data_IF_658645176493
#
_entry.id   IF_658645176493
#
_cell.length_a   1.000
_cell.length_b   1.000
_cell.length_c   1.000
_cell.angle_alpha   90.00
_cell.angle_beta   90.00
_cell.angle_gamma   90.00
#
_symmetry.space_group_name_H-M   'P 1'
#
loop_
_entity.id
_entity.type
_entity.pdbx_description
1 polymer ?
#
# COMPACT_ATOMS: atom_id res chain seq x y z
N UNK A 1 -58.90 14.04 20.99
CA UNK A 1 -59.96 13.19 20.18
C UNK A 1 -58.72 12.65 19.06
N UNK A 2 -59.03 11.30 19.68
CA UNK A 2 -58.43 10.34 17.92
C UNK A 2 -57.29 10.76 17.21
N UNK A 3 -56.20 10.11 16.44
CA UNK A 3 -56.41 8.76 16.14
C UNK A 3 -55.54 8.86 14.96
N UNK A 4 -54.39 8.43 14.50
CA UNK A 4 -53.27 7.06 14.52
C UNK A 4 -53.92 6.61 13.15
N UNK A 5 -53.76 5.71 12.53
CA UNK A 5 -53.20 4.91 11.70
C UNK A 5 -52.47 5.92 10.20
N UNK A 6 -52.05 5.09 8.94
CA UNK A 6 -51.51 4.03 8.61
C UNK A 6 -49.89 3.73 7.38
N UNK A 7 -49.45 3.20 7.68
CA UNK A 7 -48.21 2.28 6.61
C UNK A 7 -49.04 2.40 4.97
N UNK A 8 -48.14 2.51 4.28
CA UNK A 8 -47.43 1.25 3.18
C UNK A 8 -46.61 1.64 2.27
N UNK A 9 -45.48 0.37 2.12
CA UNK A 9 -44.29 0.91 1.41
C UNK A 9 -44.27 0.82 -0.30
N UNK A 10 -43.44 1.43 -1.28
CA UNK A 10 -43.26 0.17 -2.41
C UNK A 10 -41.69 0.34 -2.42
N UNK A 11 -41.50 -0.71 -2.26
CA UNK A 11 -39.68 -1.74 -2.86
C UNK A 11 -40.31 -1.45 -4.37
N UNK A 12 -38.93 -1.11 -5.44
CA UNK A 12 -38.86 -1.49 -6.66
C UNK A 12 -37.45 -2.00 -6.58
N UNK A 13 -37.69 -3.74 -6.70
CA UNK A 13 -36.48 -4.49 -7.30
C UNK A 13 -36.74 -4.84 -8.71
N UNK A 14 -35.94 -4.39 -9.78
CA UNK A 14 -35.97 -4.90 -10.67
C UNK A 14 -35.28 -6.66 -10.69
N UNK A 15 -36.11 -7.21 -11.46
CA UNK A 15 -35.72 -8.59 -11.45
C UNK A 15 -36.08 -9.66 -12.98
N UNK A 16 -35.18 -9.42 -14.00
CA UNK A 16 -35.30 -10.00 -15.34
C UNK A 16 -35.40 -11.57 -15.71
N UNK A 17 -36.24 -12.59 -16.25
CA UNK A 17 -36.24 -13.49 -15.49
C UNK A 17 -36.08 -14.88 -16.97
N UNK A 18 -35.52 -15.74 -16.50
CA UNK A 18 -35.38 -17.13 -17.18
C UNK A 18 -35.06 -17.17 -18.59
N UNK A 19 -34.35 -18.38 -19.16
CA UNK A 19 -34.09 -19.72 -18.97
C UNK A 19 -33.33 -20.43 -20.36
N UNK A 20 -32.81 -21.66 -20.33
CA UNK A 20 -32.34 -22.55 -19.57
C UNK A 20 -31.36 -23.76 -20.48
N UNK A 21 -31.16 -24.78 -18.98
CA UNK A 21 -30.75 -25.94 -19.53
C UNK A 21 -29.36 -26.58 -20.02
N UNK A 22 -28.86 -27.56 -19.11
CA UNK A 22 -28.10 -28.31 -20.01
C UNK A 22 -26.47 -29.24 -19.96
N UNK A 23 -26.40 -30.00 -19.19
CA UNK A 23 -24.93 -30.97 -18.99
C UNK A 23 -25.37 -32.76 -19.32
N UNK A 24 -24.58 -33.04 -20.41
CA UNK A 24 -23.75 -34.26 -19.77
C UNK A 24 -22.63 -34.27 -21.15
N UNK A 25 -22.08 -35.19 -21.03
CA UNK A 25 -21.32 -36.79 -20.11
C UNK A 25 -20.39 -37.23 -20.27
N UNK A 26 -19.36 -37.45 -19.39
CA UNK A 26 -18.97 -39.19 -19.05
C UNK A 26 -17.50 -39.45 -20.03
N UNK A 27 -16.18 -39.43 -19.88
CA UNK A 27 -15.53 -40.37 -20.25
C UNK A 27 -14.79 -41.06 -19.30
N UNK A 28 -15.57 -42.52 -18.95
CA UNK A 28 -14.72 -43.60 -18.60
C UNK A 28 -14.59 -44.97 -19.49
N UNK A 29 -13.49 -45.19 -19.62
CA UNK A 29 -13.30 -46.65 -20.08
C UNK A 29 -12.14 -47.01 -19.79
N UNK A 30 -12.36 -48.53 -19.57
CA UNK A 30 -11.42 -49.07 -18.76
C UNK A 30 -10.46 -50.16 -18.66
N UNK A 31 -9.28 -50.05 -18.02
CA UNK A 31 -8.16 -51.11 -17.75
C UNK A 31 -7.19 -51.98 -19.09
N UNK A 32 -6.25 -51.88 -19.05
CA UNK A 32 -5.14 -53.11 -18.96
C UNK A 32 -3.86 -53.01 -17.99
N UNK A 33 -3.70 -53.39 -17.29
CA UNK A 33 -2.47 -53.92 -16.03
C UNK A 33 -1.47 -54.77 -16.57
N UNK A 34 -0.26 -54.02 -16.94
CA UNK A 34 0.61 -55.13 -17.25
C UNK A 34 1.54 -54.93 -15.70
N UNK A 35 2.34 -56.03 -15.61
CA UNK A 35 3.31 -55.97 -13.91
C UNK A 35 4.66 -55.35 -14.33
N UNK A 36 4.76 -54.27 -13.27
CA UNK A 36 6.14 -53.44 -13.69
C UNK A 36 7.27 -53.90 -12.74
N UNK A 37 7.65 -54.84 -12.93
CA UNK A 37 8.67 -55.45 -11.85
C UNK A 37 10.14 -55.63 -12.85
N UNK A 38 10.40 -55.40 -13.79
CA UNK A 38 11.24 -55.59 -15.03
C UNK A 38 12.12 -54.20 -14.79
N UNK A 39 11.44 -52.98 -15.01
CA UNK A 39 12.16 -51.81 -15.56
C UNK A 39 13.05 -50.87 -14.63
N UNK A 40 12.54 -50.94 -12.99
CA UNK A 40 12.76 -50.35 -11.75
C UNK A 40 14.70 -50.60 -11.91
N UNK A 41 15.58 -51.63 -12.49
CA UNK A 41 16.58 -52.34 -12.91
C UNK A 41 17.68 -51.23 -13.77
N UNK A 42 17.11 -50.34 -14.51
CA UNK A 42 17.65 -49.92 -15.76
C UNK A 42 17.67 -48.27 -15.40
N UNK A 43 16.71 -47.64 -14.87
CA UNK A 43 17.18 -46.27 -14.25
C UNK A 43 18.03 -46.10 -13.15
N UNK A 44 18.77 -46.64 -13.18
CA UNK A 44 20.21 -46.77 -12.05
C UNK A 44 21.62 -46.12 -12.22
N UNK A 45 21.83 -46.30 -13.64
CA UNK A 45 23.52 -45.75 -13.62
C UNK A 45 23.54 -44.79 -15.04
N UNK A 46 23.08 -43.73 -15.35
CA UNK A 46 23.16 -42.67 -15.87
C UNK A 46 22.69 -41.63 -15.39
N UNK A 47 23.83 -40.63 -15.42
CA UNK A 47 23.82 -39.56 -14.93
C UNK A 47 23.49 -38.84 -13.18
N UNK A 48 24.66 -38.32 -12.72
CA UNK A 48 24.78 -38.09 -11.50
C UNK A 48 24.64 -36.58 -11.40
N UNK A 49 23.27 -36.01 -11.17
CA UNK A 49 23.22 -34.59 -10.84
C UNK A 49 22.44 -34.54 -9.58
N UNK A 50 23.30 -33.87 -8.23
CA UNK A 50 22.56 -33.24 -7.33
C UNK A 50 21.79 -32.55 -7.97
N UNK A 51 20.66 -32.37 -6.91
CA UNK A 51 19.44 -31.93 -6.62
C UNK A 51 19.97 -30.75 -5.70
N UNK A 52 20.24 -29.43 -6.33
CA UNK A 52 20.61 -28.16 -5.53
C UNK A 52 19.98 -27.32 -6.84
N UNK A 53 18.57 -26.94 -6.74
CA UNK A 53 18.16 -26.25 -7.25
C UNK A 53 18.14 -24.79 -6.30
N UNK A 54 19.38 -24.37 -7.24
CA UNK A 54 20.11 -22.73 -6.90
C UNK A 54 19.01 -21.68 -7.12
N UNK A 55 17.76 -21.21 -6.57
CA UNK A 55 16.37 -20.61 -7.08
C UNK A 55 17.55 -18.98 -6.85
N UNK A 56 18.05 -18.59 -8.34
CA UNK A 56 18.61 -17.28 -8.41
C UNK A 56 17.49 -16.36 -8.32
N UNK A 57 18.22 -15.34 -7.25
CA UNK A 57 17.40 -14.15 -6.82
C UNK A 57 17.08 -13.74 -8.09
N UNK A 58 16.04 -12.39 -8.20
CA UNK A 58 15.50 -11.64 -9.19
C UNK A 58 16.85 -11.07 -9.28
N UNK A 59 16.68 -10.64 -10.79
CA UNK A 59 17.83 -9.75 -11.34
C UNK A 59 17.91 -8.21 -10.73
N UNK A 60 18.70 -8.57 -9.79
CA UNK A 60 19.21 -7.11 -9.16
C UNK A 60 19.83 -6.24 -10.30
N UNK A 61 19.72 -4.80 -10.10
CA UNK A 61 20.48 -4.27 -10.76
C UNK A 61 21.98 -3.64 -10.28
N UNK A 62 22.86 -4.69 -11.23
CA UNK A 62 24.31 -4.11 -10.98
C UNK A 62 24.83 -2.93 -11.32
N UNK A 63 25.32 -1.96 -10.78
CA UNK A 63 25.73 -0.60 -11.01
C UNK A 63 27.55 -0.66 -10.43
N UNK A 64 28.25 -0.75 -11.86
CA UNK A 64 29.83 -0.56 -11.95
C UNK A 64 30.21 0.45 -11.68
N UNK A 65 31.32 1.23 -10.52
CA UNK A 65 31.68 2.50 -10.62
C UNK A 65 33.13 2.20 -10.41
N UNK A 66 34.15 2.90 -11.04
CA UNK A 66 35.35 2.35 -10.62
C UNK A 66 35.97 1.40 -10.14
N UNK A 67 35.34 -0.07 -11.24
CA UNK A 67 36.21 -1.34 -10.93
C UNK A 67 35.81 -2.08 -9.71
N UNK A 68 34.59 -1.30 -8.95
CA UNK A 68 34.44 -2.46 -7.95
C UNK A 68 32.40 -2.41 -7.94
N UNK A 69 31.88 -3.59 -8.10
CA UNK A 69 30.68 -3.54 -8.26
C UNK A 69 29.80 -3.66 -7.15
N UNK A 70 29.12 -2.96 -7.07
CA UNK A 70 28.22 -2.80 -5.92
C UNK A 70 26.59 -2.95 -6.94
N UNK A 71 26.02 -3.76 -5.84
CA UNK A 71 24.88 -4.31 -6.01
C UNK A 71 23.88 -3.19 -5.18
N UNK A 72 22.49 -2.85 -5.85
CA UNK A 72 21.63 -2.42 -5.54
C UNK A 72 19.83 -3.65 -5.99
N UNK A 73 19.28 -3.97 -5.08
CA UNK A 73 18.06 -4.71 -5.52
C UNK A 73 16.96 -3.48 -5.36
N UNK A 74 16.18 -3.41 -6.14
CA UNK A 74 14.75 -2.86 -6.30
C UNK A 74 13.60 -3.78 -5.51
N UNK A 75 12.92 -3.30 -4.39
CA UNK A 75 11.36 -3.91 -4.42
C UNK A 75 10.60 -2.75 -4.33
N UNK A 76 9.42 -3.25 -4.67
CA UNK A 76 8.21 -2.17 -5.02
C UNK A 76 7.35 -2.71 -3.93
N UNK A 77 7.22 -1.74 -3.10
CA UNK A 77 6.16 -2.19 -1.49
C UNK A 77 4.83 -1.90 -1.64
N UNK A 78 4.03 -2.57 -2.37
CA UNK A 78 2.34 -1.83 -1.91
C UNK A 78 1.85 -1.48 -1.22
N UNK A 79 1.53 -0.63 -0.86
CA UNK A 79 0.68 0.18 0.21
C UNK A 79 -0.86 0.20 0.55
N UNK A 80 -1.33 -0.49 1.35
CA UNK A 80 -2.65 -0.29 1.97
C UNK A 80 -3.19 0.71 2.02
N UNK A 81 -4.09 1.55 1.87
CA UNK A 81 -4.74 2.32 2.48
C UNK A 81 -6.08 2.55 3.11
N UNK A 82 -6.69 2.55 4.36
CA UNK A 82 -7.62 2.31 4.68
C UNK A 82 -8.51 2.94 4.13
N UNK A 83 -9.90 2.69 4.74
CA UNK A 83 -11.22 3.31 3.72
C UNK A 83 -11.41 4.52 4.38
N UNK A 84 -11.65 5.67 3.58
CA UNK A 84 -12.12 7.35 4.01
C UNK A 84 -10.25 7.64 5.01
N UNK A 85 -9.13 7.50 4.87
CA UNK A 85 -8.33 7.67 5.20
C UNK A 85 -6.91 8.19 4.23
N UNK A 86 -6.37 9.03 4.65
CA UNK A 86 -4.71 9.21 4.13
C UNK A 86 -3.71 9.00 4.65
N UNK A 87 -3.06 9.23 3.71
CA UNK A 87 -1.33 8.45 3.96
C UNK A 87 -0.53 9.75 3.81
N UNK A 88 0.46 9.89 4.71
CA UNK A 88 1.29 10.56 4.82
C UNK A 88 2.78 10.15 4.46
N UNK A 89 3.61 9.91 4.00
CA UNK A 89 4.96 9.18 3.82
C UNK A 89 6.22 10.23 4.09
N UNK A 90 6.78 10.37 4.77
CA UNK A 90 8.17 11.26 5.07
C UNK A 90 9.39 10.38 5.48
N UNK A 91 10.87 11.28 5.75
CA UNK A 91 11.75 10.92 6.29
C UNK A 91 12.23 12.08 6.87
N UNK A 92 12.82 11.68 8.21
CA UNK A 92 12.86 12.32 9.68
C UNK A 92 14.17 12.41 10.10
N UNK A 93 14.69 12.72 11.39
CA UNK A 93 15.55 11.91 11.92
C UNK A 93 15.40 12.22 13.86
N UNK A 94 16.09 11.28 14.15
CA UNK A 94 15.65 11.91 15.48
C UNK A 94 14.36 11.04 16.45
N UNK A 95 14.68 10.76 17.70
CA UNK A 95 13.82 10.00 18.60
C UNK A 95 11.99 11.30 18.65
N UNK A 96 12.43 12.31 18.38
CA UNK A 96 11.19 13.28 18.92
C UNK A 96 10.32 13.24 17.85
N UNK A 97 10.68 12.95 16.62
CA UNK A 97 10.59 13.18 15.75
C UNK A 97 8.52 12.27 15.43
N UNK A 98 8.45 11.27 16.81
CA UNK A 98 7.29 10.68 17.15
C UNK A 98 6.46 11.66 17.56
N UNK A 99 6.95 12.01 18.66
CA UNK A 99 6.11 12.91 19.59
C UNK A 99 5.41 14.25 18.94
N UNK A 100 7.11 14.98 18.35
CA UNK A 100 6.46 16.20 17.71
C UNK A 100 5.50 16.27 16.05
N UNK A 101 5.26 14.58 15.80
CA UNK A 101 4.29 14.70 14.42
C UNK A 101 2.89 14.46 15.57
N UNK A 102 3.02 13.79 16.75
CA UNK A 102 1.73 13.28 17.80
C UNK A 102 1.12 14.88 17.30
N UNK A 103 2.38 15.77 18.13
CA UNK A 103 1.65 17.12 18.81
C UNK A 103 1.43 17.93 17.88
N UNK A 104 1.26 17.52 16.27
CA UNK A 104 1.13 18.46 14.99
C UNK A 104 -0.42 17.96 14.60
N UNK A 105 -0.33 16.69 15.49
CA UNK A 105 -1.59 15.66 14.80
C UNK A 105 -2.52 16.48 15.75
N UNK A 106 -2.36 16.16 17.02
CA UNK A 106 -3.35 16.41 18.08
C UNK A 106 -3.95 18.17 18.21
N UNK A 107 -2.89 19.26 17.91
CA UNK A 107 -3.38 20.35 17.95
C UNK A 107 -3.66 20.54 16.34
N UNK A 108 -3.45 20.52 15.20
CA UNK A 108 -4.57 20.75 14.15
C UNK A 108 -5.86 20.84 14.05
N UNK A 109 -6.92 19.45 14.71
CA UNK A 109 -7.47 19.52 14.63
C UNK A 109 -8.47 18.69 15.46
N UNK A 110 -9.31 18.93 16.66
CA UNK A 110 -9.92 17.70 17.73
C UNK A 110 -10.69 16.43 17.27
N UNK A 111 -11.27 16.54 16.09
CA UNK A 111 -11.52 15.41 15.30
C UNK A 111 -10.77 14.80 14.81
N UNK A 112 -9.79 14.95 14.33
CA UNK A 112 -9.05 14.17 13.48
C UNK A 112 -8.42 13.10 13.70
N UNK A 113 -8.81 11.79 13.10
CA UNK A 113 -8.30 10.27 13.82
C UNK A 113 -7.30 9.97 12.99
N UNK A 114 -6.06 9.91 13.64
CA UNK A 114 -4.52 9.75 13.17
C UNK A 114 -3.76 8.49 13.70
N UNK A 115 -2.79 7.85 13.06
CA UNK A 115 -1.70 6.70 13.69
C UNK A 115 -0.42 7.06 12.64
N UNK A 116 0.54 7.24 13.88
CA UNK A 116 1.83 7.73 13.36
C UNK A 116 2.65 6.12 13.65
N UNK A 117 3.64 6.22 12.47
CA UNK A 117 5.13 5.20 12.71
C UNK A 117 6.29 5.58 11.83
N UNK A 118 7.66 5.69 13.11
CA UNK A 118 8.59 6.07 12.67
C UNK A 118 10.05 5.23 12.78
N UNK A 119 10.22 4.91 11.83
CA UNK A 119 11.47 3.57 12.12
C UNK A 119 13.04 4.47 12.66
N UNK A 120 13.14 3.99 13.84
CA UNK A 120 14.13 4.29 14.18
C UNK A 120 15.23 3.82 14.10
N UNK A 121 16.38 4.65 13.18
CA UNK A 121 17.97 4.03 12.06
C UNK A 121 18.91 3.93 13.00
N UNK A 122 19.16 3.54 14.42
CA UNK A 122 20.16 3.23 15.23
C UNK A 122 19.66 2.80 16.74
N UNK A 123 20.82 2.11 17.12
CA UNK A 123 20.61 1.46 18.62
C UNK A 123 19.42 0.46 18.83
N UNK A 124 18.30 0.57 19.42
CA UNK A 124 17.25 -0.61 19.22
C UNK A 124 16.89 -0.34 17.81
N UNK A 125 16.83 0.33 16.83
CA UNK A 125 15.72 -0.02 15.68
C UNK A 125 14.74 -0.14 15.59
N UNK A 126 14.01 0.35 16.66
CA UNK A 126 12.59 0.03 17.00
C UNK A 126 11.65 0.89 16.04
N UNK A 127 10.38 0.32 16.00
CA UNK A 127 9.35 1.26 14.86
C UNK A 127 8.64 2.00 16.21
N UNK A 128 9.12 3.24 16.10
CA UNK A 128 8.54 4.38 16.99
C UNK A 128 6.82 4.64 16.59
N UNK A 129 6.10 4.39 17.31
CA UNK A 129 4.18 4.81 17.18
C UNK A 129 3.56 5.50 17.71
N UNK A 130 2.54 6.23 17.69
CA UNK A 130 1.77 7.07 18.48
C UNK A 130 0.40 7.64 17.51
N UNK A 131 -0.75 7.30 18.18
CA UNK A 131 -1.94 7.80 17.83
C UNK A 131 -2.72 7.94 18.90
N UNK A 132 -4.31 8.12 18.29
CA UNK A 132 -5.48 8.30 18.70
C UNK A 132 -6.68 7.35 18.00
N UNK A 133 -6.04 6.43 17.03
CA UNK A 133 -6.71 5.21 16.58
C UNK A 133 -6.35 3.92 16.15
N UNK A 134 -6.69 3.39 16.82
CA UNK A 134 -6.24 1.82 17.14
C UNK A 134 -5.50 1.26 15.51
N UNK A 135 -6.79 1.08 14.58
CA UNK A 135 -6.62 0.58 13.05
C UNK A 135 -5.89 1.11 12.12
N UNK A 136 -5.40 3.30 12.69
CA UNK A 136 -4.49 3.67 11.85
C UNK A 136 -3.09 3.25 12.12
N UNK A 137 -2.73 3.76 14.00
CA UNK A 137 -1.82 3.18 14.45
C UNK A 137 -1.03 1.77 13.64
N UNK A 138 -2.11 0.62 13.65
CA UNK A 138 -1.49 -0.46 13.60
C UNK A 138 -1.05 -0.63 11.75
N UNK A 139 -1.96 0.33 11.01
CA UNK A 139 -1.43 0.33 9.82
C UNK A 139 -0.43 0.91 9.22
N UNK A 140 -0.31 2.38 10.19
CA UNK A 140 1.19 2.78 10.24
C UNK A 140 2.08 2.08 10.04
N UNK A 141 1.91 0.89 11.43
CA UNK A 141 3.27 0.10 11.95
C UNK A 141 3.56 -0.74 10.76
N UNK A 142 2.71 -1.82 10.24
CA UNK A 142 2.86 -1.97 9.48
C UNK A 142 3.43 -1.99 7.79
N UNK A 143 2.83 -0.95 7.59
CA UNK A 143 3.50 -0.09 6.39
C UNK A 143 5.04 0.22 6.50
N UNK A 144 5.34 1.08 7.71
CA UNK A 144 6.45 0.92 7.79
C UNK A 144 7.55 0.22 8.02
N UNK A 145 6.78 -0.81 8.77
CA UNK A 145 7.81 -2.22 8.56
C UNK A 145 8.06 -2.93 7.39
N UNK A 146 7.14 -2.86 6.30
CA UNK A 146 7.29 -3.10 4.83
C UNK A 146 8.21 -2.50 3.95
N UNK A 147 8.42 -1.08 4.03
CA UNK A 147 8.89 -0.48 3.48
C UNK A 147 10.22 -0.27 4.62
N UNK A 148 10.74 -0.74 5.67
CA UNK A 148 11.87 -1.43 6.28
C UNK A 148 13.20 -0.62 6.28
N UNK A 149 12.93 0.93 5.72
CA UNK A 149 14.05 1.62 5.63
C UNK A 149 14.34 2.42 6.68
N UNK A 150 15.37 3.11 7.38
CA UNK A 150 15.65 3.16 8.84
C UNK A 150 15.51 5.19 8.24
N UNK A 151 14.69 5.77 9.51
CA UNK A 151 14.13 7.72 9.53
C UNK A 151 13.04 7.44 8.68
N UNK A 152 12.19 6.61 8.14
CA UNK A 152 11.19 6.78 7.34
C UNK A 152 10.16 6.72 8.28
N UNK A 153 8.82 7.50 8.05
CA UNK A 153 7.64 7.92 9.02
C UNK A 153 6.61 7.98 8.04
N UNK A 154 5.66 7.52 9.00
CA UNK A 154 4.33 6.94 7.96
C UNK A 154 3.16 7.69 8.98
N UNK A 155 2.44 8.04 8.47
CA UNK A 155 1.20 8.98 9.67
C UNK A 155 0.18 8.55 8.14
N UNK A 156 -1.38 7.75 8.94
CA UNK A 156 -2.36 7.75 8.22
C UNK A 156 -3.55 8.55 9.30
N UNK A 157 -4.28 9.77 8.21
CA UNK A 157 -5.23 10.01 8.85
C UNK A 157 -6.67 9.82 8.18
N UNK A 158 -7.54 10.02 9.09
CA UNK A 158 -9.00 10.26 8.39
C UNK A 158 -10.07 11.20 9.67
N UNK A 159 -10.64 11.59 8.89
CA UNK A 159 -11.65 12.95 9.04
C UNK A 159 -10.98 14.02 8.95
N UNK A 160 -10.08 14.49 8.30
CA UNK A 160 -9.74 15.60 7.69
C UNK A 160 -8.42 15.03 6.36
N UNK A 161 -8.03 16.07 5.78
CA UNK A 161 -7.01 16.36 4.40
C UNK A 161 -5.40 16.57 4.94
N UNK A 162 -4.65 15.88 3.81
CA UNK A 162 -3.17 16.17 4.57
C UNK A 162 -2.73 17.72 3.90
N UNK A 163 -3.96 18.35 3.36
CA UNK A 163 -3.60 19.92 3.02
C UNK A 163 -4.24 20.32 4.29
N UNK A 164 -4.70 20.17 5.53
CA UNK A 164 -4.83 20.34 6.69
C UNK A 164 -3.77 20.90 7.27
N UNK A 165 -2.83 19.89 7.22
CA UNK A 165 -1.69 19.55 8.11
C UNK A 165 -0.22 19.65 7.48
N UNK A 166 0.30 19.63 6.30
CA UNK A 166 0.85 19.81 5.71
C UNK A 166 1.75 20.20 5.62
N UNK A 167 1.78 21.96 6.16
CA UNK A 167 3.19 22.93 6.32
C UNK A 167 3.26 22.44 7.67
N UNK A 168 2.56 22.00 8.70
CA UNK A 168 2.70 22.11 9.62
C UNK A 168 4.30 20.76 10.31
N UNK A 169 3.73 19.65 9.37
CA UNK A 169 4.60 18.89 9.37
C UNK A 169 6.06 18.91 8.74
N UNK A 170 6.02 19.80 7.65
CA UNK A 170 7.23 20.54 6.95
C UNK A 170 8.05 21.34 8.32
N UNK A 171 7.23 21.94 8.74
CA UNK A 171 8.25 23.16 9.99
C UNK A 171 8.43 21.78 11.14
N UNK A 172 8.05 20.76 11.20
CA UNK A 172 8.80 20.25 12.26
C UNK A 172 10.49 19.74 11.93
N UNK A 173 11.31 19.95 12.91
CA UNK A 173 12.56 20.38 13.28
C UNK A 173 13.25 18.79 12.73
N UNK A 174 13.12 18.01 13.09
CA UNK A 174 13.58 16.74 12.67
C UNK A 174 13.09 16.42 10.98
N UNK A 175 11.79 17.00 10.35
CA UNK A 175 11.18 16.59 8.79
C UNK A 175 12.31 16.67 8.09
N UNK A 176 12.98 15.94 7.22
CA UNK A 176 13.98 16.65 6.48
C UNK A 176 13.11 16.63 4.75
N UNK A 177 11.85 15.77 4.87
CA UNK A 177 11.39 15.08 3.38
C UNK A 177 10.09 14.44 3.69
N UNK A 178 8.93 15.31 2.26
CA UNK A 178 8.00 14.30 2.27
C UNK A 178 8.23 13.84 1.08
N UNK A 179 7.46 12.68 0.87
CA UNK A 179 7.42 11.79 -0.64
C UNK A 179 6.59 11.98 -1.46
N UNK A 180 5.30 11.88 -0.45
CA UNK A 180 3.91 11.65 -0.93
C UNK A 180 2.78 12.52 0.53
N UNK A 181 1.75 12.85 -0.06
CA UNK A 181 0.12 13.10 0.72
C UNK A 181 -0.81 12.57 0.08
N UNK A 182 -1.39 11.36 -0.35
CA UNK A 182 -2.43 11.06 -0.72
C UNK A 182 -3.65 9.91 -0.23
N UNK A 183 -4.07 9.20 -1.13
CA UNK A 183 -5.79 8.52 -0.78
C UNK A 183 -5.40 7.45 -2.29
N UNK A 184 -4.85 7.97 -2.88
CA UNK A 184 -4.56 7.10 -4.26
C UNK A 184 -3.65 5.73 -4.04
N UNK A 185 -4.42 4.33 -4.88
CA UNK A 185 -3.07 3.53 -4.64
C UNK A 185 -1.97 4.14 -4.67
N UNK A 186 -1.13 3.22 -4.10
CA UNK A 186 0.58 3.82 -3.60
C UNK A 186 1.78 2.86 -3.66
N UNK A 187 2.36 2.66 -4.53
CA UNK A 187 3.74 1.77 -4.34
C UNK A 187 5.24 2.77 -3.93
N UNK A 188 5.92 1.91 -3.04
CA UNK A 188 6.73 2.59 -2.52
C UNK A 188 7.90 2.28 -3.36
N UNK A 189 8.82 2.78 -3.79
CA UNK A 189 9.87 2.02 -4.07
C UNK A 189 11.31 2.05 -3.60
N UNK A 190 12.03 0.77 -2.75
CA UNK A 190 12.57 0.60 -1.92
C UNK A 190 14.18 0.00 -2.42
N UNK A 191 15.47 0.78 -2.35
CA UNK A 191 16.21 0.71 -2.63
C UNK A 191 17.49 -0.35 -1.61
N UNK A 192 17.43 -1.47 -1.81
CA UNK A 192 18.27 -2.66 -0.78
C UNK A 192 19.97 -2.72 -1.27
N UNK A 193 20.79 -2.32 -0.21
CA UNK A 193 22.53 -2.57 -0.37
C UNK A 193 22.52 -3.19 1.17
N UNK A 194 24.17 -3.40 0.98
CA UNK A 194 24.51 -4.24 1.67
C UNK A 194 24.59 -3.01 3.63
N UNK A 195 24.60 -2.49 3.72
CA UNK A 195 23.95 -1.21 5.06
C UNK A 195 23.08 -1.64 5.25
N UNK A 196 21.51 -1.35 4.10
CA UNK A 196 20.26 -1.47 4.81
C UNK A 196 19.45 -0.76 3.67
N UNK A 197 17.88 -0.32 3.93
CA UNK A 197 17.14 -0.24 3.16
C UNK A 197 16.78 1.27 3.24
N UNK A 198 16.27 2.12 1.96
CA UNK A 198 16.39 3.27 1.17
C UNK A 198 15.09 3.81 0.33
N UNK A 199 14.28 4.34 0.62
CA UNK A 199 13.43 5.32 -0.28
C UNK A 199 14.05 5.76 -1.51
N UNK A 200 13.32 5.52 -2.20
CA UNK A 200 13.84 6.12 -3.66
C UNK A 200 13.20 6.74 -4.22
N UNK A 201 11.59 6.39 -4.18
CA UNK A 201 10.77 7.18 -4.65
C UNK A 201 8.84 6.49 -4.68
N UNK A 202 8.37 6.80 -4.93
CA UNK A 202 6.98 6.68 -4.86
C UNK A 202 6.13 6.56 -6.21
N UNK A 203 4.98 5.76 -6.41
CA UNK A 203 4.33 5.84 -7.58
C UNK A 203 2.81 5.66 -7.15
N UNK A 204 2.17 7.05 -6.82
CA UNK A 204 1.23 7.65 -6.62
C UNK A 204 0.21 7.73 -7.01
N UNK A 205 -0.83 6.72 -7.80
CA UNK A 205 -1.80 7.23 -8.46
C UNK A 205 -1.63 6.29 -9.63
N UNK A 206 -1.89 6.97 -10.95
CA UNK A 206 -1.97 6.44 -12.64
C UNK A 206 -1.31 7.69 -12.98
N UNK A 207 -0.69 7.20 -14.38
CA UNK A 207 -0.35 8.14 -15.33
C UNK A 207 -1.27 9.02 -15.75
N UNK A 208 -1.03 10.33 -16.08
CA UNK A 208 -2.10 10.92 -17.37
C UNK A 208 -2.71 10.21 -18.44
N UNK A 209 -4.04 10.27 -18.87
CA UNK A 209 -4.74 10.07 -19.79
C UNK A 209 -5.02 11.17 -21.33
N UNK A 210 -4.26 12.06 -20.70
CA UNK A 210 -4.74 13.41 -21.67
C UNK A 210 -4.37 15.05 -20.91
N UNK A 211 -4.60 16.06 -21.44
CA UNK A 211 -4.52 17.15 -21.28
C UNK A 211 -6.02 17.77 -20.88
N UNK A 212 -6.40 18.00 -19.85
CA UNK A 212 -7.57 18.85 -19.49
C UNK A 212 -8.34 19.84 -21.05
N UNK A 213 -9.76 19.57 -21.10
CA UNK A 213 -10.51 20.60 -21.71
C UNK A 213 -11.05 21.11 -21.12
N UNK A 214 -11.75 22.61 -22.02
CA UNK A 214 -12.40 23.24 -21.19
C UNK A 214 -13.38 23.55 -20.03
N UNK A 215 -14.18 22.08 -20.72
CA UNK A 215 -15.21 21.77 -19.95
C UNK A 215 -14.56 21.31 -18.54
N UNK A 216 -13.74 20.28 -18.67
CA UNK A 216 -12.99 19.52 -17.37
C UNK A 216 -12.50 20.65 -16.79
N UNK A 217 -11.68 21.82 -16.93
CA UNK A 217 -11.87 23.26 -16.40
C UNK A 217 -12.61 23.72 -16.20
N UNK A 218 -13.82 23.63 -16.24
CA UNK A 218 -15.44 24.31 -15.73
C UNK A 218 -15.41 23.71 -14.85
N UNK A 219 -15.67 22.19 -14.68
CA UNK A 219 -15.73 21.27 -13.67
C UNK A 219 -15.14 21.36 -12.70
N UNK A 220 -13.52 21.32 -12.59
CA UNK A 220 -12.58 21.46 -11.35
C UNK A 220 -12.80 23.25 -10.26
N UNK A 221 -13.18 23.92 -11.39
CA UNK A 221 -13.55 25.54 -10.80
C UNK A 221 -14.28 25.26 -10.18
N UNK A 222 -15.89 24.95 -10.93
CA UNK A 222 -16.80 24.67 -9.91
C UNK A 222 -16.89 24.13 -8.42
N UNK A 223 -16.06 22.25 -8.79
CA UNK A 223 -15.72 22.01 -7.67
C UNK A 223 -15.18 22.35 -6.56
N UNK A 224 -14.32 23.73 -6.87
CA UNK A 224 -13.21 24.11 -5.84
C UNK A 224 -14.16 25.28 -5.02
N UNK A 225 -15.54 25.66 -5.52
CA UNK A 225 -15.72 26.92 -5.33
C UNK A 225 -17.32 26.61 -4.65
N UNK A 226 -17.98 25.16 -5.47
CA UNK A 226 -19.40 25.20 -4.60
C UNK A 226 -19.63 23.66 -3.69
N UNK A 227 -18.72 22.30 -4.21
CA UNK A 227 -18.82 21.94 -3.23
C UNK A 227 -17.44 21.41 -1.59
N UNK A 228 -16.59 22.10 -2.04
CA UNK A 228 -14.93 21.90 -1.15
C UNK A 228 -15.07 23.34 -0.71
N UNK A 229 -15.74 24.44 -1.06
CA UNK A 229 -15.90 26.02 -0.84
C UNK A 229 -14.29 26.56 -0.59
N UNK A 230 -13.41 25.65 -1.34
CA UNK A 230 -11.94 26.40 -0.84
C UNK A 230 -11.25 27.67 -1.70
N UNK A 231 -12.07 27.77 -2.84
CA UNK A 231 -12.42 29.14 -3.15
C UNK A 231 -13.53 29.65 -3.52
N UNK A 232 -13.16 31.16 -4.10
CA UNK A 232 -14.35 31.62 -4.16
C UNK A 232 -14.34 32.20 -5.57
#
# INVERSE_FOLDING_TARGET
MFSAFSTHSLNTSFAFSRFPEAIPTSWTSSRTVFPFSETTRRMKELLPISSTAIISPPPGVRIFLGGESVSIQLEVVDVAIPENANIILGHSHFIKTVEDLYEVMVTTNPNLKFGIAFNEASGPCLIRHEGNDEELVNQAIETAKKIGAGHTFVIYIRGGYPINILNQIKNVQEVCRIYTATANPLQVIVGITSQGRAVLGVVDGYSPKGVEGDEDKRKRHAFLREITKYKK
#
